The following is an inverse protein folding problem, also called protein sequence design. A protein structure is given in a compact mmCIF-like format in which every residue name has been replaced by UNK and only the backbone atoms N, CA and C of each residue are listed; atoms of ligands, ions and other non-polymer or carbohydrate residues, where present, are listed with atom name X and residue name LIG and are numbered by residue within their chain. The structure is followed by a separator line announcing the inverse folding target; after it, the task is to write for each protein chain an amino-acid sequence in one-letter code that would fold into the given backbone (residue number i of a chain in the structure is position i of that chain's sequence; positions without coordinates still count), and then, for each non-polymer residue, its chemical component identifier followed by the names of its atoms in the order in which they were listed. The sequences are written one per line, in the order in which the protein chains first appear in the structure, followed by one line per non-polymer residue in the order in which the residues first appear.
data_IF_707624093449
#
_entry.id   IF_707624093449
#
_cell.length_a   1.000
_cell.length_b   1.000
_cell.length_c   1.000
_cell.angle_alpha   90.00
_cell.angle_beta   90.00
_cell.angle_gamma   90.00
#
_symmetry.space_group_name_H-M   'P 1'
#
loop_
_entity.id
_entity.type
_entity.pdbx_description
1 polymer ?
#
# COMPACT_ATOMS: atom_id res chain seq x y z
N UNK A 1 6.42 -0.50 15.61
CA UNK A 1 6.69 0.48 14.83
C UNK A 1 5.97 1.73 15.87
N UNK A 2 6.64 2.80 15.22
CA UNK A 2 5.75 4.54 15.83
C UNK A 2 4.66 4.69 15.45
N UNK A 3 3.66 5.64 15.99
CA UNK A 3 2.04 5.43 16.13
C UNK A 3 2.13 6.20 14.35
N UNK A 4 1.17 5.86 13.47
CA UNK A 4 0.70 6.37 12.42
C UNK A 4 0.68 8.08 12.73
N UNK A 5 0.29 8.86 13.43
CA UNK A 5 0.31 10.31 13.23
C UNK A 5 1.72 10.69 13.36
N UNK A 6 2.39 10.17 14.51
CA UNK A 6 4.20 10.35 15.21
C UNK A 6 4.96 10.35 13.87
N UNK A 7 4.87 9.45 12.62
CA UNK A 7 5.17 9.34 11.70
C UNK A 7 5.00 10.38 10.45
N UNK A 8 3.96 11.28 11.00
CA UNK A 8 3.31 11.90 9.94
C UNK A 8 3.85 13.37 10.32
N UNK A 9 4.86 13.37 11.57
CA UNK A 9 5.06 14.63 11.85
C UNK A 9 4.52 15.32 12.78
N UNK A 10 3.46 14.89 13.69
CA UNK A 10 2.72 15.14 14.55
C UNK A 10 3.20 14.78 16.36
N UNK A 11 2.81 15.51 17.43
CA UNK A 11 3.52 14.80 18.62
C UNK A 11 2.68 13.91 18.80
N UNK A 12 3.11 12.90 19.77
CA UNK A 12 2.68 11.88 20.52
C UNK A 12 1.54 11.58 21.62
N UNK A 13 1.36 12.61 21.93
CA UNK A 13 0.31 13.24 22.62
C UNK A 13 -1.08 13.79 21.66
N UNK A 14 -0.76 14.48 20.56
CA UNK A 14 -1.91 14.95 19.60
C UNK A 14 -2.88 14.43 19.29
N UNK A 15 -3.98 14.66 19.28
CA UNK A 15 -4.93 13.98 18.80
C UNK A 15 -5.57 14.09 16.87
N UNK A 16 -5.36 13.20 16.34
CA UNK A 16 -4.80 13.23 14.67
C UNK A 16 -6.08 12.54 13.90
N UNK A 17 -6.75 13.02 13.43
CA UNK A 17 -7.60 12.52 12.33
C UNK A 17 -6.72 12.67 10.76
N UNK A 18 -6.88 11.22 10.14
CA UNK A 18 -6.26 11.08 9.05
C UNK A 18 -7.29 11.01 7.80
N UNK A 19 -7.46 11.13 7.03
CA UNK A 19 -8.84 11.27 5.85
C UNK A 19 -7.89 10.69 4.14
N UNK A 20 -7.94 9.56 3.62
CA UNK A 20 -7.84 9.69 2.19
C UNK A 20 -9.55 9.20 1.17
N UNK A 21 -9.29 9.73 0.04
CA UNK A 21 -10.50 9.50 -0.71
C UNK A 21 -10.37 8.16 -1.36
N UNK A 22 -10.69 7.15 -0.85
CA UNK A 22 -10.28 5.68 -1.54
C UNK A 22 -11.60 4.54 -1.81
N UNK A 23 -11.38 3.48 -2.10
CA UNK A 23 -12.24 2.78 -3.28
C UNK A 23 -12.72 1.45 -1.84
N UNK A 24 -13.71 0.65 -1.90
CA UNK A 24 -13.80 -0.14 -1.02
C UNK A 24 -12.37 -0.73 -0.47
N UNK A 25 -12.07 -1.54 0.44
CA UNK A 25 -11.12 -2.57 1.08
C UNK A 25 -11.21 -4.20 0.37
N UNK A 26 -9.82 -4.26 0.22
CA UNK A 26 -9.95 -5.44 -0.45
C UNK A 26 -9.20 -6.07 0.38
N UNK A 27 -10.00 -7.82 0.94
CA UNK A 27 -9.18 -8.07 1.78
C UNK A 27 -7.82 -9.18 1.65
N UNK A 28 -6.57 -9.39 2.31
CA UNK A 28 -5.66 -9.92 1.99
C UNK A 28 -5.42 -10.80 3.23
N UNK A 29 -5.82 -12.33 2.09
CA UNK A 29 -5.93 -13.38 3.39
C UNK A 29 -4.79 -14.33 3.28
N UNK A 30 -3.87 -14.48 4.28
CA UNK A 30 -2.91 -15.04 4.54
C UNK A 30 -2.38 -15.73 6.01
N UNK A 31 -3.24 -17.37 6.21
CA UNK A 31 -2.87 -17.79 7.03
C UNK A 31 -1.30 -18.84 7.22
N UNK A 32 -0.90 -18.87 5.99
CA UNK A 32 -0.13 -19.68 5.87
C UNK A 32 1.76 -19.34 6.22
N UNK A 33 1.66 -18.24 5.53
CA UNK A 33 2.83 -17.41 5.52
C UNK A 33 3.22 -17.44 7.13
N UNK A 34 4.73 -18.02 7.32
CA UNK A 34 5.09 -17.75 8.96
C UNK A 34 6.51 -16.81 8.71
N UNK A 35 6.88 -16.03 7.70
CA UNK A 35 7.47 -14.94 7.25
C UNK A 35 7.67 -14.03 6.72
N UNK A 36 8.60 -12.98 6.83
CA UNK A 36 8.48 -12.01 6.38
C UNK A 36 8.11 -11.94 4.72
N UNK A 37 9.12 -12.75 3.99
CA UNK A 37 9.15 -13.06 2.38
C UNK A 37 7.43 -13.19 1.73
N UNK A 38 7.04 -14.63 2.66
CA UNK A 38 6.08 -15.02 2.47
C UNK A 38 4.84 -13.83 2.27
N UNK A 39 4.69 -13.63 3.84
CA UNK A 39 3.72 -12.19 4.09
C UNK A 39 3.89 -11.23 2.83
N UNK A 40 4.89 -10.71 2.27
CA UNK A 40 5.06 -9.89 1.11
C UNK A 40 4.43 -10.31 -0.31
N UNK A 41 5.23 -11.71 -0.22
CA UNK A 41 4.80 -12.30 -1.71
C UNK A 41 3.13 -12.52 -1.55
N UNK A 42 2.47 -12.66 -0.51
CA UNK A 42 0.98 -12.31 -1.06
C UNK A 42 0.35 -11.08 -1.22
N UNK A 43 1.12 -10.11 0.16
CA UNK A 43 0.73 -8.55 0.08
C UNK A 43 0.52 -8.07 -1.43
N UNK A 44 2.08 -7.87 -1.87
CA UNK A 44 2.67 -7.80 -3.33
C UNK A 44 1.50 -8.51 -4.30
N UNK A 45 1.21 -9.46 -4.27
CA UNK A 45 0.27 -10.17 -5.83
C UNK A 45 -0.84 -9.41 -5.40
N UNK A 46 -1.41 -9.65 -4.24
CA UNK A 46 -2.80 -8.93 -4.27
C UNK A 46 -2.87 -7.48 -4.47
N UNK A 47 -1.87 -6.43 -4.49
CA UNK A 47 -2.02 -5.04 -4.18
C UNK A 47 -1.94 -5.07 -6.36
N UNK A 48 -0.68 -6.16 -6.78
CA UNK A 48 -0.69 -5.90 -8.00
C UNK A 48 -1.89 -6.41 -9.12
N UNK A 49 -2.62 -5.03 -9.31
CA UNK A 49 -4.42 -5.60 -10.01
C UNK A 49 -4.19 -4.52 -11.25
N UNK A 50 -4.04 -4.69 -12.00
CA UNK A 50 -3.96 -3.71 -13.50
C UNK A 50 -5.60 -3.05 -13.23
N UNK A 51 -6.76 -3.26 -12.98
CA UNK A 51 -7.80 -2.77 -12.55
C UNK A 51 -8.21 -1.90 -11.38
N UNK A 52 -7.52 -1.55 -10.38
CA UNK A 52 -7.28 -0.96 -9.28
C UNK A 52 -6.83 0.54 -9.68
N UNK A 53 -7.67 1.71 -8.95
CA UNK A 53 -7.27 3.12 -9.41
C UNK A 53 -5.92 3.40 -9.73
N UNK A 54 -5.28 2.58 -8.77
CA UNK A 54 -3.85 2.88 -8.42
C UNK A 54 -2.87 2.77 -9.12
N UNK A 55 -3.55 2.19 -10.45
CA UNK A 55 -2.64 1.69 -11.69
C UNK A 55 -2.16 2.99 -12.63
N UNK A 56 -3.22 4.19 -12.24
CA UNK A 56 -2.97 5.48 -12.89
C UNK A 56 -1.21 5.84 -12.19
N UNK A 57 -1.20 5.59 -11.49
CA UNK A 57 0.53 5.63 -10.92
C UNK A 57 0.14 6.65 -10.25
N UNK A 58 -0.79 8.09 -9.73
CA UNK A 58 -0.76 9.48 -8.94
C UNK A 58 -1.36 9.19 -7.89
N UNK A 59 -2.08 8.27 -7.40
CA UNK A 59 -2.66 8.11 -5.93
C UNK A 59 -1.81 7.10 -5.03
N UNK A 60 -2.07 7.76 -3.76
CA UNK A 60 -1.68 6.51 -2.63
C UNK A 60 -2.42 5.30 -2.31
N UNK A 61 -2.35 5.00 -1.82
CA UNK A 61 -2.92 3.61 -0.74
C UNK A 61 -2.48 3.39 1.06
N UNK A 62 -3.54 2.71 1.13
CA UNK A 62 -3.62 2.32 3.10
C UNK A 62 -3.22 0.95 2.45
N UNK A 63 -1.97 0.15 3.01
CA UNK A 63 -1.65 -1.03 3.51
C UNK A 63 -2.09 -1.21 4.87
N UNK A 64 -3.55 -1.83 5.60
CA UNK A 64 -3.73 -1.92 6.76
C UNK A 64 -3.16 -3.43 7.38
N UNK A 65 -2.12 -3.58 8.03
CA UNK A 65 -1.67 -5.23 8.22
C UNK A 65 -2.86 -5.50 9.46
N UNK A 66 -2.87 -6.63 9.55
CA UNK A 66 -3.47 -7.79 10.50
C UNK A 66 -2.20 -7.44 11.64
N UNK A 67 -2.36 -7.54 13.13
CA UNK A 67 -1.39 -8.05 14.07
C UNK A 67 -0.53 -8.83 13.68
N UNK A 68 -1.34 -10.31 13.40
CA UNK A 68 -0.11 -11.42 12.72
C UNK A 68 0.93 -11.13 12.12
N UNK A 69 0.31 -10.46 10.60
CA UNK A 69 1.23 -10.39 9.89
C UNK A 69 2.31 -9.10 10.33
N UNK A 70 1.53 -7.87 11.01
CA UNK A 70 2.92 -6.91 11.31
C UNK A 70 3.47 -7.28 12.40
N UNK A 71 3.23 -8.60 13.47
CA UNK A 71 4.28 -9.01 14.22
C UNK A 71 5.17 -9.94 13.86
N UNK A 72 5.42 -10.58 12.10
CA UNK A 72 5.48 -11.36 11.83
C UNK A 72 6.92 -10.58 11.13
N UNK A 73 6.37 -9.32 10.36
CA UNK A 73 7.41 -8.94 9.33
C UNK A 73 8.14 -8.03 10.31
N UNK A 74 7.80 -7.57 11.83
CA UNK A 74 8.33 -6.96 12.96
C UNK A 74 9.82 -7.60 13.51
N UNK A 75 9.13 -9.11 13.62
CA UNK A 75 9.97 -10.54 14.63
C UNK A 75 11.32 -10.37 13.24
N UNK A 76 10.74 -10.58 11.64
CA UNK A 76 11.51 -10.90 11.09
C UNK A 76 12.79 -9.54 10.62
N UNK A 77 12.48 -8.46 11.55
CA UNK A 77 13.12 -7.21 11.37
C UNK A 77 13.32 -5.82 10.81
N UNK A 78 11.70 -6.03 10.14
CA UNK A 78 11.45 -5.13 9.15
C UNK A 78 10.47 -4.04 9.71
N UNK A 79 11.06 -2.62 9.62
CA UNK A 79 10.59 -1.48 9.74
C UNK A 79 9.80 -1.18 8.40
N UNK A 80 8.80 0.17 8.91
CA UNK A 80 7.88 0.71 8.26
C UNK A 80 8.52 1.01 6.77
N UNK A 81 9.65 1.46 6.50
CA UNK A 81 10.46 1.78 5.29
C UNK A 81 10.95 0.92 4.73
N UNK A 82 11.46 -0.35 4.77
CA UNK A 82 11.56 -1.71 4.87
C UNK A 82 10.40 -2.26 4.19
N UNK A 83 9.15 -1.97 4.53
CA UNK A 83 7.87 -2.57 4.11
C UNK A 83 7.01 -1.58 3.11
N UNK A 84 7.28 -0.48 3.24
CA UNK A 84 6.85 0.49 1.90
C UNK A 84 8.05 0.31 1.02
N UNK A 85 9.12 0.20 0.88
CA UNK A 85 10.04 0.03 -0.34
C UNK A 85 10.29 -1.55 -1.12
N UNK A 86 9.66 -2.63 0.13
CA UNK A 86 9.56 -4.18 -0.67
C UNK A 86 8.06 -3.94 -1.29
N UNK A 87 7.36 -3.63 -1.05
CA UNK A 87 5.89 -3.60 -1.33
C UNK A 87 5.54 -2.67 -2.66
N UNK A 88 6.50 -1.81 -2.70
CA UNK A 88 6.34 -0.86 -3.86
C UNK A 88 7.21 -1.52 -4.92
N UNK A 89 8.18 -1.69 -4.91
CA UNK A 89 9.33 -3.02 -5.18
C UNK A 89 7.99 -3.86 -6.24
N UNK A 90 7.82 -4.43 -5.78
CA UNK A 90 6.98 -6.22 -5.67
C UNK A 90 5.80 -6.41 -6.36
N UNK A 91 4.93 -4.89 -5.69
CA UNK A 91 3.32 -4.75 -6.40
C UNK A 91 3.33 -3.75 -7.89
N UNK A 92 4.21 -3.96 -8.47
CA UNK A 92 4.11 -3.21 -9.89
C UNK A 92 3.70 -4.08 -10.71
N UNK A 93 3.02 -3.65 -11.79
CA UNK A 93 2.55 -4.48 -12.64
C UNK A 93 2.59 -4.67 -14.05
N UNK A 94 3.47 -5.70 -14.32
CA UNK A 94 4.45 -6.05 -15.55
C UNK A 94 2.87 -5.36 -16.93
N UNK A 95 3.91 -5.06 -17.76
CA UNK A 95 2.89 -4.53 -18.76
C UNK A 95 2.32 -5.79 -19.85
N UNK A 96 3.07 -6.68 -20.07
CA UNK A 96 1.99 -8.30 -20.47
C UNK A 96 0.79 -8.24 -19.51
N UNK A 97 0.18 -7.37 -18.59
CA UNK A 97 -0.95 -7.83 -17.80
C UNK A 97 -1.65 -6.67 -17.61
N UNK A 98 -1.23 -5.61 -18.79
CA UNK A 98 -2.49 -4.57 -19.27
C UNK A 98 -2.41 -4.53 -20.50
N UNK A 99 -3.76 -4.40 -21.06
CA UNK A 99 -4.27 -4.58 -22.31
C UNK A 99 -3.89 -3.41 -23.36
N UNK A 100 -3.38 -3.41 -24.56
CA UNK A 100 -2.79 -2.70 -25.35
C UNK A 100 -3.35 -1.26 -25.53
N UNK A 101 -4.60 -1.07 -25.58
CA UNK A 101 -5.32 0.34 -25.38
C UNK A 101 -5.27 1.02 -24.28
N UNK A 102 -5.29 -0.04 -23.30
CA UNK A 102 -4.78 0.57 -21.61
C UNK A 102 -3.36 1.35 -21.49
N UNK A 103 -2.48 0.43 -22.47
CA UNK A 103 -0.93 0.83 -22.03
C UNK A 103 -1.11 2.31 -23.53
N UNK A 104 -1.78 2.44 -24.37
CA UNK A 104 -2.29 3.79 -24.98
C UNK A 104 -2.43 4.70 -24.13
N UNK A 105 -3.52 4.44 -23.80
CA UNK A 105 -3.97 5.69 -22.52
C UNK A 105 -3.20 6.05 -21.66
N UNK A 106 -2.41 5.05 -20.98
CA UNK A 106 -1.95 5.38 -19.47
C UNK A 106 -0.34 6.61 -20.20
N UNK A 107 0.11 5.86 -21.58
CA UNK A 107 1.21 6.68 -22.21
C UNK A 107 0.68 8.15 -22.86
N UNK A 108 -0.88 8.43 -22.73
CA UNK A 108 -1.36 9.85 -23.10
C UNK A 108 -2.01 10.26 -22.13
N UNK A 109 -1.11 9.36 -20.86
CA UNK A 109 -1.78 10.60 -19.44
C UNK A 109 0.05 10.67 -18.78
N UNK A 110 0.81 10.54 -19.16
CA UNK A 110 2.49 10.74 -19.28
C UNK A 110 2.97 9.36 -18.04
N UNK A 111 1.91 8.36 -17.80
CA UNK A 111 2.27 7.09 -17.15
C UNK A 111 2.79 6.02 -18.01
N UNK A 112 4.54 6.17 -17.64
CA UNK A 112 4.98 4.85 -18.59
C UNK A 112 5.76 3.71 -17.45
N UNK A 113 5.87 2.38 -17.61
CA UNK A 113 6.32 1.70 -17.02
C UNK A 113 7.50 2.16 -17.08
N UNK A 114 8.51 1.40 -15.56
CA UNK A 114 9.77 0.88 -15.51
C UNK A 114 10.12 0.03 -15.14
N UNK A 115 11.38 -0.59 -16.19
CA UNK A 115 11.53 -1.77 -16.25
C UNK A 115 10.69 -2.75 -16.58
N UNK A 116 9.65 -2.87 -17.47
CA UNK A 116 8.72 -3.67 -18.06
C UNK A 116 7.43 -3.13 -16.79
N UNK A 117 7.33 -2.39 -15.96
CA UNK A 117 6.25 -2.41 -14.96
C UNK A 117 5.70 -0.98 -14.33
N UNK A 118 4.31 -1.02 -14.02
CA UNK A 118 3.56 0.55 -14.08
C UNK A 118 3.57 0.01 -12.25
N UNK A 119 4.12 1.13 -11.78
CA UNK A 119 3.94 1.85 -10.51
C UNK A 119 2.62 1.99 -9.89
N UNK A 120 2.25 1.06 -8.76
CA UNK A 120 1.09 1.32 -8.59
C UNK A 120 0.91 2.27 -7.13
N UNK A 121 2.08 3.00 -7.47
CA UNK A 121 1.84 4.39 -6.30
C UNK A 121 2.55 5.42 -6.40
N UNK A 122 2.78 6.81 -6.55
CA UNK A 122 3.94 7.79 -7.10
C UNK A 122 5.11 7.23 -6.45
N UNK A 123 5.45 7.15 -4.90
CA UNK A 123 6.61 6.55 -3.94
C UNK A 123 6.20 5.38 -3.49
N UNK A 124 7.13 4.56 -2.66
CA UNK A 124 7.15 3.97 -1.49
C UNK A 124 6.48 4.62 -0.35
N UNK A 125 7.20 5.96 -0.27
CA UNK A 125 6.08 6.66 0.76
C UNK A 125 4.71 7.33 0.85
N UNK A 126 4.18 6.93 -0.53
CA UNK A 126 2.55 6.89 -0.67
C UNK A 126 1.61 5.48 -0.52
N UNK A 127 2.63 4.45 0.23
CA UNK A 127 1.96 3.81 0.62
C UNK A 127 1.77 3.80 2.38
N UNK A 128 0.67 3.81 2.96
CA UNK A 128 0.21 3.74 3.61
C UNK A 128 0.22 3.44 4.83
N UNK A 129 1.14 2.75 5.80
CA UNK A 129 1.22 1.13 6.59
C UNK A 129 0.62 1.57 7.75
N UNK A 130 -0.39 1.29 8.00
CA UNK A 130 -0.94 0.88 9.59
C UNK A 130 -1.04 -0.63 9.93
N UNK A 131 -1.43 -0.34 11.18
CA UNK A 131 -2.03 -1.90 11.78
C UNK A 131 -3.05 -1.80 12.73
N UNK A 132 -3.95 -2.76 11.97
CA UNK A 132 -5.37 -2.68 12.71
C UNK A 132 -6.07 -3.78 12.74
N UNK A 133 -7.31 -4.00 13.34
CA UNK A 133 -8.14 -5.46 13.06
C UNK A 133 -7.90 -6.36 14.52
N UNK A 134 -7.73 -7.69 14.64
CA UNK A 134 -7.97 -8.56 15.43
C UNK A 134 -7.43 -9.87 15.35
N UNK A 135 -7.22 -10.85 16.11
CA UNK A 135 -6.87 -11.84 15.88
C UNK A 135 -7.39 -12.82 14.52
N UNK A 136 -6.75 -13.17 13.90
CA UNK A 136 -7.07 -13.96 12.47
C UNK A 136 -6.08 -13.60 11.15
N UNK A 137 -4.99 -13.78 10.51
CA UNK A 137 -4.19 -13.62 9.62
C UNK A 137 -4.66 -12.79 8.29
N UNK A 138 -5.44 -11.70 8.58
CA UNK A 138 -6.31 -10.58 7.53
C UNK A 138 -5.62 -9.50 7.58
N UNK A 139 -5.08 -9.03 6.49
CA UNK A 139 -4.81 -7.50 5.97
C UNK A 139 -5.70 -7.28 4.95
N UNK A 140 -5.51 -5.62 5.10
CA UNK A 140 -6.00 -5.12 3.98
C UNK A 140 -5.50 -3.91 3.05
N UNK A 141 -5.67 -4.11 1.70
CA UNK A 141 -5.28 -2.97 0.86
C UNK A 141 -6.56 -2.22 0.29
N UNK A 142 -6.60 -0.95 0.57
CA UNK A 142 -7.55 0.22 0.14
C UNK A 142 -6.80 1.07 -0.86
N UNK A 143 -7.06 0.86 -2.39
CA UNK A 143 -6.38 1.92 -3.05
C UNK A 143 -6.88 3.45 -2.94
N UNK A 144 -6.65 4.57 -3.46
CA UNK A 144 -7.19 5.69 -3.62
C UNK A 144 -8.39 5.60 -4.57
N UNK A 145 -9.15 6.81 -4.43
CA UNK A 145 -9.80 6.55 -5.51
C UNK A 145 -9.06 6.93 -6.93
N UNK A 146 -8.41 7.81 -6.81
CA UNK A 146 -7.24 8.52 -7.85
C UNK A 146 -6.30 8.92 -7.68
N UNK A 147 -5.96 10.27 -8.54
CA UNK A 147 -4.52 10.93 -7.90
C UNK A 147 -4.84 11.90 -6.93
N UNK A 148 -5.18 11.59 -5.38
CA UNK A 148 -5.54 12.50 -4.12
C UNK A 148 -4.35 12.01 -2.97
N UNK A 149 -4.75 12.81 -2.21
CA UNK A 149 -3.84 12.81 -1.08
C UNK A 149 -4.17 12.41 0.44
N UNK A 150 -3.54 11.98 1.08
CA UNK A 150 -3.90 11.21 2.86
C UNK A 150 -3.50 12.56 3.18
N UNK A 151 -3.87 13.24 3.98
CA UNK A 151 -4.28 14.61 4.82
C UNK A 151 -4.69 14.19 6.30
N UNK A 152 -4.00 14.41 6.89
CA UNK A 152 -3.44 14.71 8.62
C UNK A 152 -3.79 16.05 9.22
N UNK A 153 -4.75 16.15 10.25
CA UNK A 153 -5.54 17.31 10.79
C UNK A 153 -5.17 16.97 12.35
N UNK A 154 -4.61 18.32 13.17
CA UNK A 154 -4.61 17.77 14.72
C UNK A 154 -5.84 18.46 14.86
N UNK A 155 -7.05 17.35 16.09
CA UNK A 155 -8.14 17.69 16.13
C UNK A 155 -8.30 18.15 17.70
N UNK A 156 -8.69 19.35 18.06
CA UNK A 156 -9.64 19.88 19.56
C UNK A 156 -9.30 18.13 20.64
#
# INVERSE_FOLDING_TARGET
WAPYHVRRGFEAGDSVVTVMAGEAPHNINDHASTTAEGILTTIAGTISQPGANTIYGHGPYFLVLGPEHAETLARDGLGIEDIQHEVYRRSMVHVSRVSLENQASYTGMDIHPVDDHYPVSPSAQDIHVVVAGGAGKHSAFIPSFGGTAVCSLRVP
#
